data_IF_361843947767
#
_entry.id   IF_361843947767
#
_cell.length_a   1.000
_cell.length_b   1.000
_cell.length_c   1.000
_cell.angle_alpha   90.00
_cell.angle_beta   90.00
_cell.angle_gamma   90.00
#
_symmetry.space_group_name_H-M   'P 1'
#
loop_
_entity.id
_entity.type
_entity.pdbx_description
1 polymer ?
#
# COMPACT_ATOMS: atom_id res chain seq x y z
N UNK A 1 13.65 -7.54 -10.23
CA UNK A 1 12.45 -8.15 -9.54
C UNK A 1 11.48 -6.50 -9.69
N UNK A 2 10.16 -7.73 -10.21
CA UNK A 2 9.09 -5.80 -10.37
C UNK A 2 8.08 -5.47 -9.07
N UNK A 3 8.01 -4.50 -8.66
CA UNK A 3 7.87 -4.50 -7.80
C UNK A 3 6.58 -3.24 -7.83
N UNK A 4 5.34 -3.68 -7.67
CA UNK A 4 4.02 -3.01 -7.91
C UNK A 4 3.57 -2.22 -6.26
N UNK A 5 3.58 -0.66 -6.63
CA UNK A 5 3.09 0.00 -5.41
C UNK A 5 1.62 0.68 -5.43
N UNK A 6 0.93 0.35 -4.56
CA UNK A 6 -0.37 0.44 -4.84
C UNK A 6 -1.08 1.62 -3.99
N UNK A 7 -1.64 2.53 -4.48
CA UNK A 7 -1.59 3.59 -3.62
C UNK A 7 -3.52 4.07 -3.92
N UNK A 8 -4.27 3.77 -2.84
CA UNK A 8 -5.43 4.58 -2.75
C UNK A 8 -5.70 6.09 -2.98
N UNK A 9 -6.72 6.76 -3.14
CA UNK A 9 -6.10 8.10 -3.38
C UNK A 9 -7.71 8.80 -3.08
N UNK A 10 -7.95 9.46 -2.55
CA UNK A 10 -9.59 10.31 -2.57
C UNK A 10 -9.61 11.92 -1.99
N UNK A 11 -9.59 12.47 -3.22
CA UNK A 11 -9.41 13.79 -3.22
C UNK A 11 -7.83 14.56 -2.23
N UNK A 12 -7.31 13.77 -2.15
CA UNK A 12 -5.99 14.06 -1.51
C UNK A 12 -4.45 13.44 -2.11
N UNK A 13 -4.78 14.11 -3.74
CA UNK A 13 -3.74 14.17 -4.69
C UNK A 13 -2.09 14.59 -4.03
N UNK A 14 -2.11 15.73 -3.22
CA UNK A 14 -1.04 16.84 -2.87
C UNK A 14 -0.17 15.62 -1.76
N UNK A 15 -1.09 14.64 -1.09
CA UNK A 15 -0.47 13.85 -0.25
C UNK A 15 0.62 12.59 -0.90
N UNK A 16 -0.56 12.24 -1.87
CA UNK A 16 0.15 11.17 -2.91
C UNK A 16 1.25 11.84 -3.57
N UNK A 17 1.07 12.76 -4.43
CA UNK A 17 2.45 12.90 -5.01
C UNK A 17 3.50 13.59 -4.15
N UNK A 18 3.77 14.01 -3.16
CA UNK A 18 4.71 13.93 -1.83
C UNK A 18 5.33 12.63 -1.69
N UNK A 19 4.41 11.52 -1.66
CA UNK A 19 5.09 9.99 -1.20
C UNK A 19 5.54 9.54 -2.17
N UNK A 20 5.20 9.65 -3.56
CA UNK A 20 5.93 9.22 -5.00
C UNK A 20 6.98 9.82 -4.84
N UNK A 21 7.33 11.15 -4.87
CA UNK A 21 8.74 11.72 -4.45
C UNK A 21 9.28 11.40 -3.39
N UNK A 22 8.80 10.84 -2.45
CA UNK A 22 9.76 10.27 -1.50
C UNK A 22 10.18 8.83 -1.69
N UNK A 23 9.13 8.27 -2.52
CA UNK A 23 9.67 6.61 -3.09
C UNK A 23 10.74 6.96 -4.08
N UNK A 24 10.84 8.13 -4.86
CA UNK A 24 11.47 8.20 -5.81
C UNK A 24 13.08 8.69 -5.31
N UNK A 25 13.06 9.59 -4.25
CA UNK A 25 14.57 9.37 -3.31
C UNK A 25 14.97 8.52 -2.87
N UNK A 26 14.40 6.96 -2.84
CA UNK A 26 14.92 6.15 -1.87
C UNK A 26 16.12 5.21 -3.03
N UNK A 27 17.27 4.94 -2.24
CA UNK A 27 18.09 4.19 -2.45
C UNK A 27 17.93 2.77 -3.01
N UNK A 28 17.20 2.91 -4.12
CA UNK A 28 16.65 1.15 -4.37
C UNK A 28 17.64 0.96 -5.14
N UNK A 29 18.63 -0.49 -5.27
CA UNK A 29 19.35 -1.07 -5.77
C UNK A 29 18.70 -1.52 -7.06
N UNK A 30 19.41 -1.81 -8.22
CA UNK A 30 18.71 -1.92 -9.78
C UNK A 30 18.52 -3.45 -9.82
N UNK A 31 18.63 -4.24 -8.63
CA UNK A 31 17.47 -5.19 -8.83
C UNK A 31 16.15 -5.53 -8.93
N UNK A 32 16.18 -3.69 -8.56
CA UNK A 32 14.10 -3.89 -8.06
C UNK A 32 14.05 -2.43 -9.22
N UNK A 33 12.57 -3.02 -9.63
CA UNK A 33 11.80 -2.00 -10.63
C UNK A 33 10.69 -1.85 -10.20
N UNK A 34 10.42 -0.45 -9.59
CA UNK A 34 9.78 0.06 -8.98
C UNK A 34 8.85 0.75 -10.08
N UNK A 35 7.30 0.07 -10.15
CA UNK A 35 5.71 1.10 -10.85
C UNK A 35 5.37 1.19 -9.49
N UNK A 36 4.53 2.21 -9.79
CA UNK A 36 3.43 2.81 -9.00
C UNK A 36 2.29 2.27 -9.60
N UNK A 37 0.98 2.37 -9.11
CA UNK A 37 -0.20 2.26 -9.24
C UNK A 37 -1.28 3.26 -8.26
N UNK A 38 -1.69 4.14 -8.85
CA UNK A 38 -2.76 4.54 -7.98
C UNK A 38 -4.18 4.67 -8.39
N UNK A 39 -5.01 3.84 -7.35
CA UNK A 39 -6.56 4.44 -7.52
C UNK A 39 -7.38 5.06 -7.01
N UNK A 40 -7.91 5.74 -8.08
CA UNK A 40 -8.47 7.22 -7.99
C UNK A 40 -9.52 7.12 -7.46
N UNK A 41 -10.53 6.89 -6.20
CA UNK A 41 -11.51 6.58 -6.06
C UNK A 41 -12.31 7.58 -5.89
N UNK A 42 -13.04 7.93 -7.18
CA UNK A 42 -13.47 8.93 -7.78
C UNK A 42 -13.46 10.53 -6.80
N UNK A 43 -12.16 11.06 -6.99
CA UNK A 43 -11.87 12.14 -6.23
C UNK A 43 -12.67 13.22 -7.43
N UNK A 44 -13.43 13.83 -6.47
CA UNK A 44 -13.80 15.44 -7.32
C UNK A 44 -13.34 16.55 -7.58
N UNK A 45 -11.84 16.22 -6.71
CA UNK A 45 -10.98 17.62 -6.40
C UNK A 45 -9.80 17.48 -7.90
N UNK A 46 -9.21 18.61 -8.90
CA UNK A 46 -8.35 18.52 -10.30
C UNK A 46 -7.37 17.61 -9.16
N UNK A 47 -6.89 16.48 -10.26
CA UNK A 47 -5.39 16.52 -9.87
C UNK A 47 -3.91 17.41 -10.32
N UNK A 48 -3.52 17.56 -9.28
CA UNK A 48 -2.18 18.52 -9.66
C UNK A 48 -1.45 17.86 -10.54
N UNK A 49 -1.34 17.45 -11.61
CA UNK A 49 -0.58 17.09 -12.80
C UNK A 49 0.68 18.06 -12.85
N UNK A 50 1.76 17.60 -11.79
CA UNK A 50 3.18 17.93 -12.04
C UNK A 50 3.93 16.87 -12.98
N UNK A 51 3.44 17.68 -14.37
CA UNK A 51 5.06 16.55 -14.96
C UNK A 51 6.40 16.44 -14.06
N UNK A 52 6.54 15.57 -13.64
CA UNK A 52 7.92 15.31 -13.26
C UNK A 52 8.45 13.79 -13.99
N UNK A 53 9.49 14.24 -14.09
CA UNK A 53 10.49 12.46 -14.41
C UNK A 53 10.64 12.37 -12.95
N UNK A 54 10.69 10.93 -12.85
CA UNK A 54 11.02 9.96 -11.99
C UNK A 54 12.43 9.26 -12.24
N UNK A 55 13.65 9.50 -11.45
CA UNK A 55 14.22 8.59 -12.28
C UNK A 55 14.40 7.14 -11.42
N UNK A 56 13.61 6.71 -10.67
CA UNK A 56 13.58 5.50 -9.62
C UNK A 56 12.40 4.81 -9.86
N UNK A 57 11.27 5.27 -10.41
CA UNK A 57 10.16 4.88 -10.80
C UNK A 57 10.01 4.88 -12.13
N UNK A 58 9.95 3.35 -12.52
CA UNK A 58 9.28 3.22 -13.93
C UNK A 58 8.66 3.48 -14.45
N UNK A 59 7.40 3.78 -14.19
CA UNK A 59 6.05 4.07 -14.56
C UNK A 59 5.09 4.52 -13.29
N UNK A 60 4.10 5.54 -13.72
CA UNK A 60 3.13 5.78 -13.10
C UNK A 60 1.79 5.56 -13.67
N UNK A 61 0.71 4.96 -13.09
CA UNK A 61 -0.20 4.60 -13.90
C UNK A 61 -1.89 5.30 -12.62
N UNK A 62 -2.48 5.67 -12.97
CA UNK A 62 -3.66 5.78 -12.24
C UNK A 62 -5.27 5.37 -13.75
N UNK A 63 -5.65 4.80 -11.93
CA UNK A 63 -6.84 3.96 -12.46
C UNK A 63 -8.34 4.90 -11.88
N UNK A 64 -9.09 5.03 -12.52
CA UNK A 64 -10.21 5.56 -11.63
C UNK A 64 -11.35 4.97 -11.67
N UNK A 65 -11.57 4.90 -10.30
CA UNK A 65 -13.13 4.49 -10.11
C UNK A 65 -14.56 4.91 -10.93
N UNK A 66 -15.14 4.28 -10.99
CA UNK A 66 -16.63 5.26 -11.61
C UNK A 66 -17.41 5.65 -10.29
N UNK A 67 -17.08 5.77 -9.43
CA UNK A 67 -17.82 6.06 -7.95
C UNK A 67 -17.14 5.70 -6.60
N UNK A 68 -17.10 6.34 -5.62
CA UNK A 68 -16.35 6.20 -4.64
C UNK A 68 -16.87 4.43 -3.84
N UNK A 69 -15.61 4.02 -3.46
CA UNK A 69 -15.81 2.85 -2.90
C UNK A 69 -15.44 2.50 -1.77
N UNK A 70 -14.61 3.96 -1.03
CA UNK A 70 -14.13 3.24 -0.01
C UNK A 70 -12.42 2.75 -0.29
N UNK A 71 -11.42 2.86 0.78
CA UNK A 71 -10.28 2.59 0.44
C UNK A 71 -9.70 1.02 0.31
N UNK A 72 -10.51 -0.21 0.90
CA UNK A 72 -9.76 -1.26 1.14
C UNK A 72 -10.58 -2.22 0.02
N UNK A 73 -12.00 -1.20 -0.74
CA UNK A 73 -12.26 -1.80 -2.04
C UNK A 73 -11.64 -1.68 -3.60
N UNK A 74 -10.63 0.17 -2.89
CA UNK A 74 -9.84 0.59 -3.96
C UNK A 74 -8.48 -0.55 -3.94
N UNK A 75 -8.08 -0.71 -3.00
CA UNK A 75 -7.22 -1.75 -2.85
C UNK A 75 -7.21 -3.39 -3.75
N UNK A 76 -8.01 -3.71 -3.24
CA UNK A 76 -9.09 -4.58 -4.25
C UNK A 76 -9.19 -4.70 -5.10
N UNK A 77 -9.23 -3.66 -5.79
CA UNK A 77 -9.42 -3.54 -7.50
C UNK A 77 -8.09 -3.37 -8.10
N UNK A 78 -7.52 -2.53 -6.89
CA UNK A 78 -5.94 -2.70 -7.83
C UNK A 78 -5.08 -3.54 -7.93
N UNK A 79 -5.10 -4.34 -6.82
CA UNK A 79 -4.55 -5.79 -6.55
C UNK A 79 -5.24 -6.74 -7.92
N UNK A 80 -6.52 -6.83 -8.27
CA UNK A 80 -7.23 -7.47 -9.14
C UNK A 80 -6.27 -6.92 -10.88
N UNK A 81 -6.48 -5.48 -10.81
CA UNK A 81 -5.78 -4.99 -11.87
C UNK A 81 -4.52 -5.76 -12.05
N UNK A 82 -3.60 -5.49 -10.72
CA UNK A 82 -1.88 -5.77 -10.98
C UNK A 82 -2.05 -7.36 -11.66
N UNK A 83 -3.01 -8.29 -10.86
CA UNK A 83 -2.67 -9.46 -11.52
C UNK A 83 -2.97 -9.85 -12.56
N UNK A 84 -4.39 -9.22 -12.88
CA UNK A 84 -4.74 -9.65 -14.36
C UNK A 84 -4.01 -8.90 -15.12
N UNK A 85 -3.18 -7.52 -15.33
CA UNK A 85 -2.65 -6.82 -16.29
C UNK A 85 -1.11 -6.37 -16.50
N UNK A 86 -0.40 -6.94 -15.50
CA UNK A 86 0.62 -5.95 -15.57
C UNK A 86 1.64 -7.62 -14.91
N UNK A 87 2.83 -7.06 -15.39
CA UNK A 87 4.15 -8.09 -14.86
C UNK A 87 4.54 -7.69 -13.68
N UNK A 88 4.25 -8.78 -12.41
CA UNK A 88 4.93 -8.60 -11.03
C UNK A 88 5.21 -9.44 -10.63
N UNK A 89 6.41 -9.40 -9.32
CA UNK A 89 6.64 -10.44 -8.56
C UNK A 89 6.06 -10.00 -7.02
N UNK A 90 5.90 -8.48 -6.74
CA UNK A 90 5.43 -8.56 -5.42
C UNK A 90 4.45 -7.29 -5.79
N UNK A 91 3.33 -6.95 -4.82
CA UNK A 91 2.57 -5.83 -4.96
C UNK A 91 2.85 -5.34 -3.17
N UNK A 92 2.84 -3.86 -3.05
CA UNK A 92 2.83 -3.54 -1.95
C UNK A 92 1.88 -2.14 -1.51
N UNK A 93 0.70 -2.73 -1.25
CA UNK A 93 -0.32 -1.67 -0.64
C UNK A 93 -0.02 -0.93 0.30
N UNK A 94 -0.11 0.75 -0.33
CA UNK A 94 0.22 1.85 0.34
C UNK A 94 -0.67 2.81 0.88
N UNK A 95 -0.26 3.26 2.45
CA UNK A 95 -1.56 4.53 2.29
C UNK A 95 -1.20 6.02 1.85
N UNK A 96 -1.74 7.11 1.07
CA UNK A 96 -1.20 7.47 0.68
C UNK A 96 -1.28 9.13 1.95
N UNK A 97 -1.44 9.39 2.55
CA UNK A 97 -1.65 10.11 3.60
C UNK A 97 -0.07 10.31 4.55
N UNK A 98 0.30 9.43 4.23
CA UNK A 98 1.91 9.31 4.65
C UNK A 98 1.88 9.03 6.22
N UNK A 99 1.20 8.10 6.72
CA UNK A 99 1.11 7.66 7.96
C UNK A 99 2.36 5.88 7.77
N UNK A 100 2.62 5.52 6.50
CA UNK A 100 3.64 4.69 5.83
C UNK A 100 4.67 5.19 5.38
N UNK A 101 5.50 4.70 6.29
CA UNK A 101 7.20 5.45 5.77
C UNK A 101 7.39 4.63 5.02
N UNK A 102 8.14 5.42 3.46
CA UNK A 102 8.60 4.82 1.83
C UNK A 102 9.65 4.52 2.89
N UNK A 103 10.79 4.69 3.42
CA UNK A 103 11.64 3.59 3.80
C UNK A 103 11.97 2.47 4.47
N UNK A 104 10.32 2.04 4.87
CA UNK A 104 10.12 0.88 5.22
C UNK A 104 10.30 -0.56 4.20
N UNK A 105 9.72 0.33 2.87
CA UNK A 105 10.33 -0.38 1.83
C UNK A 105 10.93 -0.99 1.20
N UNK A 106 12.41 -0.20 1.97
CA UNK A 106 13.80 -0.78 1.67
C UNK A 106 13.88 -2.26 2.58
N UNK A 107 13.27 -1.95 3.46
CA UNK A 107 12.91 -2.90 4.42
C UNK A 107 12.38 -4.66 4.05
N UNK A 108 11.50 -4.11 3.19
CA UNK A 108 10.98 -5.59 2.67
C UNK A 108 11.48 -5.84 1.67
N UNK A 109 12.38 -5.23 0.83
CA UNK A 109 13.31 -5.38 -0.37
C UNK A 109 14.30 -6.03 0.08
N UNK A 110 14.64 -5.91 1.51
CA UNK A 110 15.45 -7.05 1.63
C UNK A 110 15.28 -8.19 2.22
N UNK A 111 14.38 -8.37 2.57
CA UNK A 111 13.64 -9.24 3.02
C UNK A 111 13.14 -10.69 2.34
N UNK A 112 12.59 -9.68 1.08
CA UNK A 112 11.74 -10.69 -0.22
C UNK A 112 12.44 -12.10 -0.27
N UNK A 113 14.30 -11.75 -0.61
CA UNK A 113 15.14 -12.47 -0.43
C UNK A 113 14.81 -13.71 0.33
N UNK A 114 14.36 -13.53 1.55
CA UNK A 114 14.35 -14.68 2.53
C UNK A 114 13.04 -14.85 3.29
N UNK A 115 11.60 -14.41 2.23
CA UNK A 115 10.71 -14.72 2.84
C UNK A 115 9.60 -15.90 2.30
N UNK A 116 10.46 -16.87 1.24
CA UNK A 116 10.15 -17.89 1.14
C UNK A 116 8.49 -17.50 0.37
N UNK A 117 8.47 -16.66 -0.42
CA UNK A 117 7.24 -16.49 -1.04
C UNK A 117 6.19 -15.50 0.12
N UNK A 118 6.10 -15.79 1.33
CA UNK A 118 4.89 -15.61 2.45
C UNK A 118 5.16 -13.81 2.24
N UNK A 119 3.83 -13.39 2.63
CA UNK A 119 3.72 -11.80 3.22
C UNK A 119 4.74 -11.28 4.03
N UNK A 120 5.36 -10.42 3.66
CA UNK A 120 6.00 -9.74 4.67
C UNK A 120 4.97 -8.05 4.99
N UNK A 121 4.83 -8.55 6.34
CA UNK A 121 3.71 -7.24 7.06
C UNK A 121 4.50 -6.22 7.63
N UNK A 122 4.39 -4.79 7.57
CA UNK A 122 4.93 -4.03 8.49
C UNK A 122 4.55 -3.92 9.48
N UNK A 123 5.46 -3.80 10.88
CA UNK A 123 4.72 -3.90 12.25
C UNK A 123 4.98 -2.64 12.36
N UNK A 124 3.68 -1.68 12.93
CA UNK A 124 3.51 -0.73 13.31
C UNK A 124 4.31 -0.58 14.75
N UNK A 125 5.65 0.04 14.88
CA UNK A 125 6.14 0.11 16.32
C UNK A 125 5.36 1.27 17.56
N UNK A 126 5.32 2.65 16.72
CA UNK A 126 4.42 3.49 17.48
C UNK A 126 3.80 4.70 16.98
N UNK A 127 2.38 4.63 17.47
CA UNK A 127 1.84 5.77 16.97
C UNK A 127 2.23 7.03 18.01
N UNK A 128 2.80 8.11 17.82
CA UNK A 128 2.88 9.47 18.77
C UNK A 128 0.81 9.62 18.87
N UNK A 129 0.30 8.76 19.64
CA UNK A 129 -1.87 9.10 19.83
C UNK A 129 -1.34 9.66 20.93
N UNK A 130 -2.91 11.07 21.07
CA UNK A 130 -3.28 11.05 22.24
C UNK A 130 -3.52 10.11 23.42
N UNK A 131 -3.62 10.51 24.93
CA UNK A 131 -4.02 9.59 25.57
C UNK A 131 -5.80 9.43 25.35
N UNK A 132 -6.61 9.77 24.91
CA UNK A 132 -7.86 9.53 24.31
C UNK A 132 -7.77 8.54 23.61
N UNK A 133 -6.99 8.72 22.35
CA UNK A 133 -6.86 7.48 21.23
C UNK A 133 -5.82 6.33 21.62
N UNK A 134 -5.08 6.60 22.65
CA UNK A 134 -4.83 5.10 22.90
C UNK A 134 -5.64 4.30 23.99
N UNK A 135 -6.66 4.96 24.82
CA UNK A 135 -7.73 4.60 25.67
C UNK A 135 -8.64 3.69 24.60
N UNK A 136 -9.26 4.53 23.62
CA UNK A 136 -10.11 3.96 22.65
C UNK A 136 -9.26 2.63 21.96
N UNK A 137 -8.04 2.74 21.56
CA UNK A 137 -7.59 1.62 20.76
C UNK A 137 -7.19 0.47 21.78
N UNK A 138 -6.69 0.46 23.23
CA UNK A 138 -7.03 -0.39 24.16
C UNK A 138 -8.44 -1.05 24.33
N UNK A 139 -9.69 -0.46 24.33
CA UNK A 139 -10.86 -1.19 24.47
C UNK A 139 -11.40 -1.35 23.01
N UNK A 140 -11.07 -1.12 22.03
CA UNK A 140 -11.47 -1.82 21.00
C UNK A 140 -10.67 -2.77 20.71
N UNK A 141 -9.19 -3.07 20.96
CA UNK A 141 -8.60 -3.98 21.19
C UNK A 141 -9.15 -5.08 22.07
N UNK A 142 -9.71 -5.05 23.22
CA UNK A 142 -10.12 -5.37 23.92
C UNK A 142 -11.60 -6.33 24.16
N UNK A 143 -12.16 -5.36 23.13
CA UNK A 143 -13.68 -6.31 22.20
C UNK A 143 -13.22 -7.34 21.26
N UNK A 144 -12.27 -6.42 20.52
CA UNK A 144 -11.87 -7.26 19.16
C UNK A 144 -11.30 -8.79 19.68
N UNK A 145 -10.51 -8.61 20.89
CA UNK A 145 -9.99 -10.20 21.23
C UNK A 145 -11.63 -10.64 21.93
N UNK A 146 -12.39 -9.86 22.83
CA UNK A 146 -13.21 -11.33 23.00
C UNK A 146 -14.24 -11.56 22.08
N UNK A 147 -14.47 -11.55 21.07
CA UNK A 147 -15.41 -11.10 20.18
C UNK A 147 -14.96 -12.27 19.07
N UNK A 148 -13.80 -12.41 18.51
CA UNK A 148 -13.05 -13.24 18.10
C UNK A 148 -11.72 -13.86 18.15
N UNK A 149 -11.43 -13.65 19.23
CA UNK A 149 -10.03 -14.97 19.77
C UNK A 149 -8.76 -14.50 19.43
N UNK A 150 -8.65 -13.06 18.83
CA UNK A 150 -7.36 -12.82 17.97
C UNK A 150 -6.78 -11.41 18.03
N UNK A 151 -5.83 -11.21 18.34
CA UNK A 151 -4.82 -9.76 18.16
C UNK A 151 -4.76 -9.77 17.13
N UNK A 152 -5.51 -8.82 16.39
CA UNK A 152 -4.47 -8.17 15.31
C UNK A 152 -3.60 -6.89 15.38
N UNK A 153 -2.79 -6.98 15.04
CA UNK A 153 -1.69 -6.06 14.97
C UNK A 153 -1.27 -5.19 13.99
N UNK A 154 -1.96 -5.77 12.67
CA UNK A 154 -1.26 -5.73 11.14
C UNK A 154 -2.14 -4.42 10.65
N UNK A 155 -1.31 -3.44 9.91
CA UNK A 155 -1.77 -2.56 9.18
C UNK A 155 -1.62 -2.92 7.67
N UNK A 156 -2.48 -2.23 6.66
CA UNK A 156 -2.79 -2.52 5.26
C UNK A 156 -1.03 -2.17 4.63
N UNK A 157 0.09 -1.70 5.43
CA UNK A 157 1.08 -1.93 4.80
C UNK A 157 1.78 -3.56 4.79
N UNK A 158 1.81 -3.57 3.40
CA UNK A 158 2.25 -5.47 3.78
C UNK A 158 3.13 -5.45 2.24
N UNK A 159 4.01 -5.94 2.32
CA UNK A 159 4.49 -6.92 0.85
C UNK A 159 4.10 -8.28 0.80
N UNK A 160 3.14 -8.18 -0.44
CA UNK A 160 2.51 -9.16 -1.19
C UNK A 160 3.49 -10.45 -2.41
N UNK A 161 3.82 -10.61 -2.29
CA UNK A 161 4.41 -11.78 -3.39
C UNK A 161 3.13 -12.28 -4.31
N UNK A 162 3.32 -12.43 -5.83
CA UNK A 162 2.37 -12.92 -6.71
C UNK A 162 1.46 -13.69 -6.57
N UNK A 163 1.78 -15.18 -5.63
CA UNK A 163 0.99 -16.13 -5.23
C UNK A 163 0.47 -16.18 -4.35
N UNK A 164 0.48 -14.53 -3.32
CA UNK A 164 -0.42 -14.13 -2.54
C UNK A 164 -1.20 -13.43 -2.74
N UNK A 165 -1.05 -12.47 -3.70
CA UNK A 165 -2.39 -12.18 -4.39
C UNK A 165 -2.59 -12.52 -5.01
N UNK A 166 -2.58 -13.81 -5.89
CA UNK A 166 -3.63 -15.02 -6.41
C UNK A 166 -4.21 -15.88 -5.50
N UNK A 167 -4.22 -16.10 -4.69
CA UNK A 167 -4.95 -16.59 -3.15
C UNK A 167 -5.72 -15.47 -2.88
N UNK A 168 -5.39 -14.22 -2.78
CA UNK A 168 -6.28 -13.56 -1.91
C UNK A 168 -7.59 -12.99 -3.31
N UNK A 169 -7.34 -13.13 -4.43
CA UNK A 169 -8.54 -12.59 -5.59
C UNK A 169 -9.10 -13.96 -5.62
N UNK A 170 -8.82 -15.24 -5.72
CA UNK A 170 -9.46 -16.53 -6.04
C UNK A 170 -10.51 -16.60 -4.53
N UNK A 171 -10.12 -16.48 -3.26
CA UNK A 171 -10.85 -16.60 -2.20
C UNK A 171 -12.74 -15.45 -2.62
N UNK A 172 -12.32 -14.19 -3.58
CA UNK A 172 -13.17 -13.50 -3.47
C UNK A 172 -14.08 -13.63 -4.54
N UNK A 173 -13.67 -14.45 -4.88
CA UNK A 173 -14.33 -15.04 -6.70
C UNK A 173 -15.56 -15.84 -6.03
#
# INVERSE_FOLDING_TARGET
MKIKILIPVYNDWQSVFKLIDEINHLSITSDFQISVIIINDASNHDRIDKQKEFENIQSIKILNMKKNQGHSRCIATGLKYIFEKEEFDHAIPMDGDGEDRPEEIIEFLKQIKNSNNQPIVGERVKRSENLIFRICYQLHKLITITFTGKSIKYGNFTCLSKDTVRKMIKEKA
#
